data_IF_478364927861
#
_entry.id   IF_478364927861
#
_cell.length_a   1.000
_cell.length_b   1.000
_cell.length_c   1.000
_cell.angle_alpha   90.00
_cell.angle_beta   90.00
_cell.angle_gamma   90.00
#
_symmetry.space_group_name_H-M   'P 1'
#
loop_
_entity.id
_entity.type
_entity.pdbx_description
1 polymer ?
#
# COMPACT_ATOMS: atom_id res chain seq x y z
N UNK A 1 10.79 -42.20 -44.94
CA UNK A 1 10.77 -40.99 -45.12
C UNK A 1 9.40 -40.26 -45.51
N UNK A 2 9.27 -40.05 -43.94
CA UNK A 2 7.69 -38.60 -44.09
C UNK A 2 8.04 -37.78 -44.74
N UNK A 3 7.32 -37.26 -45.45
CA UNK A 3 7.11 -35.92 -46.11
C UNK A 3 7.59 -34.42 -45.31
N UNK A 4 9.08 -34.14 -45.32
CA UNK A 4 9.16 -33.06 -44.72
C UNK A 4 7.77 -31.96 -45.12
N UNK A 5 6.91 -31.63 -44.31
CA UNK A 5 6.38 -30.40 -44.41
C UNK A 5 7.39 -29.10 -44.65
N UNK A 6 6.88 -28.59 -46.37
CA UNK A 6 8.01 -27.59 -46.24
C UNK A 6 7.40 -26.36 -46.43
N UNK A 7 5.89 -26.62 -45.80
CA UNK A 7 5.29 -25.08 -45.24
C UNK A 7 5.49 -24.14 -44.42
N UNK A 8 6.18 -24.66 -43.17
CA UNK A 8 6.65 -24.28 -41.76
C UNK A 8 7.68 -23.30 -41.87
N UNK A 9 8.04 -22.05 -42.02
CA UNK A 9 8.86 -21.27 -41.53
C UNK A 9 9.96 -21.65 -40.24
N UNK A 10 10.97 -21.75 -40.73
CA UNK A 10 12.41 -21.69 -39.48
C UNK A 10 11.35 -20.67 -38.12
N UNK A 11 11.79 -21.43 -37.40
CA UNK A 11 11.63 -20.21 -35.95
C UNK A 11 11.97 -19.03 -35.84
N UNK A 12 13.45 -19.14 -36.20
CA UNK A 12 13.82 -18.03 -36.13
C UNK A 12 13.68 -16.89 -37.66
N UNK A 13 12.19 -16.97 -38.32
CA UNK A 13 12.39 -16.21 -39.16
C UNK A 13 10.71 -15.40 -38.89
N UNK A 14 10.16 -16.42 -37.24
CA UNK A 14 9.00 -15.63 -36.92
C UNK A 14 9.02 -14.78 -35.94
N UNK A 15 8.29 -13.90 -36.24
CA UNK A 15 8.87 -12.77 -34.35
C UNK A 15 7.68 -13.12 -33.81
N UNK A 16 8.31 -13.15 -32.62
CA UNK A 16 7.64 -13.25 -30.87
C UNK A 16 6.63 -11.79 -30.70
N UNK A 17 5.80 -11.94 -31.09
CA UNK A 17 4.49 -10.33 -31.02
C UNK A 17 4.21 -10.77 -28.94
N UNK A 18 4.18 -9.46 -28.09
CA UNK A 18 4.15 -9.63 -26.89
C UNK A 18 2.91 -8.32 -26.63
N UNK A 19 1.83 -8.63 -26.24
CA UNK A 19 0.75 -7.52 -25.50
C UNK A 19 1.74 -7.01 -24.38
N UNK A 20 1.17 -5.69 -24.31
CA UNK A 20 1.82 -5.45 -22.88
C UNK A 20 1.14 -5.01 -21.94
N UNK A 21 0.03 -4.59 -21.83
CA UNK A 21 -1.00 -4.88 -20.53
C UNK A 21 -1.32 -6.25 -20.45
N UNK A 22 -1.29 -6.09 -19.25
CA UNK A 22 -1.92 -7.46 -18.25
C UNK A 22 -0.54 -8.94 -18.73
N UNK A 23 -0.28 -8.68 -19.97
CA UNK A 23 0.86 -9.35 -20.44
C UNK A 23 2.14 -9.43 -19.85
N UNK A 24 3.03 -8.16 -20.76
CA UNK A 24 4.27 -7.91 -20.22
C UNK A 24 4.27 -7.39 -18.83
N UNK A 25 3.84 -6.56 -18.63
CA UNK A 25 3.35 -5.66 -17.59
C UNK A 25 2.14 -6.23 -16.93
N UNK A 26 1.72 -6.63 -15.61
CA UNK A 26 0.96 -7.65 -14.76
C UNK A 26 -0.08 -6.77 -14.90
N UNK A 27 -0.20 -5.52 -14.61
CA UNK A 27 -1.46 -4.08 -14.81
C UNK A 27 -0.88 -3.45 -15.96
N UNK A 28 -1.86 -2.50 -16.16
CA UNK A 28 -2.56 -1.65 -16.85
C UNK A 28 -1.79 -0.21 -16.52
N UNK A 29 -1.01 -0.10 -18.26
CA UNK A 29 -0.18 1.04 -17.96
C UNK A 29 -0.75 2.59 -17.75
N UNK A 30 -2.14 2.56 -18.51
CA UNK A 30 -2.97 4.21 -17.78
C UNK A 30 -3.23 3.96 -16.44
N UNK A 31 -3.55 2.68 -15.37
CA UNK A 31 -3.93 3.01 -14.59
C UNK A 31 -2.30 3.02 -13.73
N UNK A 32 -1.14 2.50 -13.86
CA UNK A 32 -0.04 2.87 -13.75
C UNK A 32 0.47 4.55 -13.59
N UNK A 33 0.20 4.82 -15.15
CA UNK A 33 -0.03 6.44 -15.37
C UNK A 33 -0.24 7.18 -14.41
N UNK A 34 -2.04 7.01 -13.94
CA UNK A 34 -2.82 8.01 -13.22
C UNK A 34 -2.21 7.65 -11.98
N UNK A 35 -1.81 6.56 -11.23
CA UNK A 35 -1.64 6.17 -9.92
C UNK A 35 -0.44 6.91 -9.61
N UNK A 36 0.77 7.01 -10.97
CA UNK A 36 2.07 8.00 -10.95
C UNK A 36 1.59 9.34 -10.87
N UNK A 37 0.96 9.80 -11.91
CA UNK A 37 0.61 11.30 -11.54
C UNK A 37 -0.18 12.43 -10.64
N UNK A 38 -1.39 11.03 -9.59
CA UNK A 38 -1.45 11.24 -8.44
C UNK A 38 -0.87 11.56 -7.46
N UNK A 39 0.65 10.50 -7.43
CA UNK A 39 1.56 10.75 -6.66
C UNK A 39 2.61 11.48 -6.84
N UNK A 40 2.90 12.28 -7.57
CA UNK A 40 3.74 13.24 -8.14
C UNK A 40 3.05 14.52 -8.51
N UNK A 41 1.78 14.34 -8.73
CA UNK A 41 1.31 15.79 -8.91
C UNK A 41 -0.09 15.61 -9.30
N UNK A 42 -0.53 15.31 -7.49
CA UNK A 42 -2.38 15.71 -7.19
C UNK A 42 -3.05 16.14 -7.94
N UNK A 43 -2.93 17.38 -8.02
CA UNK A 43 -3.58 18.81 -8.71
C UNK A 43 -3.86 18.14 -9.94
N UNK A 44 -2.93 17.63 -10.76
CA UNK A 44 -3.42 17.52 -12.44
C UNK A 44 -4.13 15.92 -12.46
N UNK A 45 -4.80 15.23 -10.98
CA UNK A 45 -5.87 14.65 -11.42
C UNK A 45 -6.89 14.86 -11.56
N UNK A 46 -7.69 16.50 -10.84
CA UNK A 46 -8.40 16.66 -11.60
C UNK A 46 -8.88 17.55 -12.86
N UNK A 47 -7.95 17.14 -13.70
CA UNK A 47 -8.15 16.92 -15.08
C UNK A 47 -8.03 16.10 -15.85
N UNK A 48 -7.91 14.81 -14.85
CA UNK A 48 -8.01 13.44 -15.65
C UNK A 48 -9.92 13.31 -16.31
N UNK A 49 -11.01 13.90 -15.75
CA UNK A 49 -11.90 14.43 -16.71
C UNK A 49 -12.21 14.58 -17.57
N UNK A 50 -11.71 16.38 -17.76
CA UNK A 50 -11.63 16.78 -19.20
C UNK A 50 -10.54 16.21 -20.27
N UNK A 51 -9.93 15.65 -19.69
CA UNK A 51 -8.61 14.57 -20.66
C UNK A 51 -9.79 13.17 -21.48
N UNK A 52 -10.56 12.71 -20.32
CA UNK A 52 -11.35 11.80 -20.59
C UNK A 52 -12.88 12.22 -21.42
N UNK A 53 -13.10 13.11 -21.49
CA UNK A 53 -14.23 14.00 -22.49
C UNK A 53 -13.51 13.96 -23.47
N UNK A 54 -11.97 14.39 -24.41
CA UNK A 54 -11.80 14.35 -25.13
C UNK A 54 -11.74 12.78 -26.14
N UNK A 55 -12.27 11.79 -25.14
CA UNK A 55 -11.67 10.30 -25.30
C UNK A 55 -10.79 10.23 -24.60
N UNK A 56 -10.85 8.52 -25.05
CA UNK A 56 -9.82 7.26 -24.39
C UNK A 56 -8.59 7.96 -24.80
N UNK A 57 -8.16 7.64 -25.95
CA UNK A 57 -7.07 7.85 -26.59
C UNK A 57 -6.21 9.01 -26.39
N UNK A 58 -6.85 10.16 -26.04
CA UNK A 58 -6.60 11.39 -25.45
C UNK A 58 -5.95 11.04 -23.94
N UNK A 59 -7.14 10.94 -23.31
CA UNK A 59 -6.71 10.39 -21.56
C UNK A 59 -5.53 9.34 -21.63
N UNK A 60 -5.07 8.27 -22.40
CA UNK A 60 -4.30 7.62 -22.75
C UNK A 60 -2.50 8.31 -22.96
N UNK A 61 -2.67 9.27 -23.64
CA UNK A 61 -1.70 10.16 -24.27
C UNK A 61 -1.29 11.65 -23.61
N UNK A 62 -2.15 11.99 -22.70
CA UNK A 62 -1.72 13.35 -21.60
C UNK A 62 -1.42 12.53 -20.44
N UNK A 63 -1.63 11.40 -19.94
CA UNK A 63 -0.93 10.29 -18.62
C UNK A 63 0.64 9.99 -19.10
N UNK A 64 0.53 9.41 -20.41
CA UNK A 64 2.15 9.25 -20.46
C UNK A 64 2.51 10.22 -20.69
N UNK A 65 2.01 11.65 -21.24
CA UNK A 65 3.29 12.87 -21.23
C UNK A 65 3.33 13.69 -20.46
N UNK A 66 2.31 13.34 -19.30
CA UNK A 66 2.54 14.46 -18.28
C UNK A 66 3.30 13.65 -16.61
N UNK A 67 3.50 12.05 -17.53
CA UNK A 67 4.40 11.24 -16.35
C UNK A 67 5.40 10.12 -17.35
N UNK A 68 6.11 10.37 -17.56
CA UNK A 68 6.92 9.41 -17.75
C UNK A 68 7.15 7.81 -17.15
N UNK A 69 6.55 6.92 -17.47
CA UNK A 69 7.11 5.42 -16.64
C UNK A 69 8.15 5.20 -16.88
N UNK A 70 8.87 4.64 -15.68
CA UNK A 70 10.25 4.02 -15.74
C UNK A 70 9.80 2.20 -15.61
N UNK A 71 10.82 1.70 -17.04
CA UNK A 71 10.23 0.09 -17.32
C UNK A 71 10.68 -0.65 -15.84
N UNK A 72 12.21 -0.01 -15.26
CA UNK A 72 12.48 -0.92 -14.04
C UNK A 72 11.92 -0.63 -13.03
N UNK A 73 10.50 0.23 -12.96
CA UNK A 73 9.55 0.22 -11.79
C UNK A 73 8.43 0.16 -12.60
N UNK A 74 8.10 -0.95 -13.27
CA UNK A 74 6.76 -1.77 -13.76
C UNK A 74 7.04 -3.01 -13.33
N UNK A 75 5.88 -3.85 -13.10
CA UNK A 75 5.30 -4.91 -12.24
C UNK A 75 5.64 -6.23 -13.55
N UNK A 76 6.63 -6.10 -14.40
CA UNK A 76 7.13 -7.06 -15.44
C UNK A 76 6.57 -8.49 -14.92
N UNK A 77 5.52 -9.20 -15.74
CA UNK A 77 5.89 -10.87 -16.09
C UNK A 77 7.45 -11.91 -15.85
N UNK A 78 7.69 -12.35 -15.03
CA UNK A 78 8.87 -13.00 -15.19
C UNK A 78 8.89 -14.05 -16.53
N UNK A 79 7.95 -14.56 -16.22
CA UNK A 79 7.76 -15.71 -17.14
C UNK A 79 7.79 -15.54 -18.65
N UNK A 80 7.12 -13.63 -18.84
CA UNK A 80 6.89 -13.31 -20.18
C UNK A 80 8.52 -12.17 -20.11
N UNK A 81 9.28 -12.02 -19.52
CA UNK A 81 10.43 -11.48 -19.66
C UNK A 81 11.14 -12.87 -20.09
N UNK A 82 11.16 -14.18 -19.72
CA UNK A 82 12.29 -15.10 -20.11
C UNK A 82 11.92 -15.64 -21.30
N UNK A 83 10.46 -15.68 -21.86
CA UNK A 83 10.38 -15.94 -23.16
C UNK A 83 10.58 -15.07 -24.09
N UNK A 84 10.69 -13.80 -24.22
CA UNK A 84 11.27 -12.67 -24.67
C UNK A 84 13.23 -13.28 -25.00
N UNK A 85 13.21 -13.20 -23.70
CA UNK A 85 14.79 -13.72 -23.99
C UNK A 85 15.61 -14.96 -24.30
N UNK A 86 14.04 -15.64 -24.39
CA UNK A 86 14.40 -17.23 -25.23
C UNK A 86 14.55 -16.14 -26.85
N UNK A 87 13.55 -15.38 -27.30
CA UNK A 87 13.29 -15.76 -28.22
C UNK A 87 14.82 -14.92 -28.79
N UNK A 88 15.02 -13.97 -28.17
CA UNK A 88 16.42 -12.72 -28.33
C UNK A 88 17.67 -13.58 -28.50
N UNK A 89 18.03 -15.04 -27.84
CA UNK A 89 18.81 -15.86 -28.23
C UNK A 89 18.92 -16.89 -28.96
N UNK A 90 17.45 -17.09 -29.26
CA UNK A 90 17.09 -17.51 -30.44
C UNK A 90 17.09 -16.80 -32.28
N UNK A 91 17.96 -15.24 -31.96
CA UNK A 91 17.81 -14.37 -33.20
C UNK A 91 16.57 -14.40 -33.48
N UNK A 92 15.27 -14.14 -33.10
CA UNK A 92 13.67 -14.44 -33.29
C UNK A 92 13.50 -12.30 -33.07
N UNK A 93 12.57 -11.38 -34.00
CA UNK A 93 12.49 -10.36 -33.83
C UNK A 93 11.48 -10.65 -32.79
N UNK A 94 11.38 -9.50 -31.64
CA UNK A 94 10.18 -9.16 -30.35
C UNK A 94 9.81 -8.28 -31.41
N UNK A 95 8.49 -8.17 -30.89
CA UNK A 95 7.66 -6.86 -31.07
C UNK A 95 6.68 -6.63 -29.81
N UNK A 96 6.44 -5.35 -29.45
CA UNK A 96 5.20 -5.41 -28.17
C UNK A 96 4.02 -4.64 -29.17
N UNK A 97 2.71 -5.39 -28.84
CA UNK A 97 1.41 -4.96 -29.80
C UNK A 97 0.62 -4.26 -28.38
N UNK A 98 0.34 -2.87 -28.52
CA UNK A 98 -0.46 -2.94 -26.86
C UNK A 98 -1.63 -1.81 -27.43
N UNK A 99 -3.03 -1.73 -27.03
CA UNK A 99 -3.42 -1.12 -27.01
C UNK A 99 -3.46 0.68 -26.09
N UNK A 100 -1.84 0.55 -25.32
CA UNK A 100 -2.02 1.85 -24.77
C UNK A 100 -1.30 2.36 -25.67
N UNK A 101 -0.96 3.67 -25.14
CA UNK A 101 -0.66 4.81 -26.23
C UNK A 101 1.60 4.77 -26.86
N UNK A 102 1.44 5.23 -27.56
CA UNK A 102 2.85 4.84 -28.14
C UNK A 102 4.06 5.17 -27.56
N UNK A 103 3.86 6.48 -26.52
CA UNK A 103 4.98 7.05 -25.98
C UNK A 103 5.38 5.83 -24.31
N UNK A 104 4.13 5.12 -24.17
CA UNK A 104 4.47 4.37 -23.21
C UNK A 104 5.18 3.00 -23.35
N UNK A 105 4.80 2.63 -24.79
CA UNK A 105 5.46 1.57 -25.21
C UNK A 105 6.58 1.52 -25.70
N UNK A 106 7.09 3.01 -26.25
CA UNK A 106 8.59 3.29 -26.78
C UNK A 106 9.62 2.99 -25.91
N UNK A 107 8.94 3.17 -24.32
CA UNK A 107 9.62 3.23 -23.26
C UNK A 107 10.32 1.47 -22.77
N UNK A 108 9.13 0.69 -23.24
CA UNK A 108 9.28 -0.16 -22.92
C UNK A 108 10.61 -1.05 -23.79
N UNK A 109 10.15 -0.75 -25.46
CA UNK A 109 10.90 -1.69 -26.19
C UNK A 109 12.44 -1.09 -26.11
N UNK A 110 12.54 0.67 -25.75
CA UNK A 110 13.89 0.44 -25.39
C UNK A 110 14.54 -0.03 -24.40
N UNK A 111 13.72 -0.53 -22.77
CA UNK A 111 13.91 -1.50 -22.00
C UNK A 111 14.60 -2.77 -22.40
N UNK A 112 13.43 -3.56 -23.43
CA UNK A 112 13.51 -4.79 -24.06
C UNK A 112 14.29 -4.59 -25.27
N UNK A 113 15.54 -3.56 -25.31
CA UNK A 113 16.64 -4.32 -26.31
C UNK A 113 16.32 -3.75 -27.92
N UNK A 114 15.49 -2.58 -27.59
CA UNK A 114 15.12 -2.39 -29.40
C UNK A 114 14.00 -3.42 -30.30
N UNK A 115 13.12 -3.60 -29.44
CA UNK A 115 11.65 -4.09 -29.98
C UNK A 115 11.21 -3.80 -30.85
N UNK A 116 10.79 -4.28 -31.63
CA UNK A 116 9.74 -3.24 -33.06
C UNK A 116 8.26 -2.75 -31.96
N UNK A 117 7.71 -1.57 -32.35
CA UNK A 117 6.25 -1.51 -31.66
C UNK A 117 4.82 -0.84 -32.60
N UNK A 118 4.07 -1.38 -32.24
CA UNK A 118 2.46 -1.56 -32.59
C UNK A 118 2.07 -0.78 -31.31
N UNK A 119 1.30 0.18 -31.45
CA UNK A 119 0.98 0.79 -30.48
C UNK A 119 -0.56 2.03 -30.99
N UNK A 120 -0.82 2.19 -30.04
CA UNK A 120 -2.04 3.40 -30.12
C UNK A 120 -1.58 5.19 -30.29
N UNK A 121 -2.22 5.56 -31.23
CA UNK A 121 -1.25 6.96 -31.35
C UNK A 121 -2.06 8.14 -31.32
N UNK A 122 -3.16 8.06 -30.20
CA UNK A 122 -4.04 8.56 -30.10
C UNK A 122 -5.35 9.24 -30.67
N UNK A 123 -5.33 8.94 -32.16
CA UNK A 123 -6.60 8.66 -32.72
C UNK A 123 -7.32 7.15 -33.35
N UNK A 124 -6.09 6.31 -33.18
CA UNK A 124 -6.47 4.67 -33.65
C UNK A 124 -6.12 4.13 -32.11
N UNK A 125 -7.48 3.02 -31.98
CA UNK A 125 -7.19 2.22 -30.79
C UNK A 125 -6.93 1.00 -30.97
N UNK A 126 -5.62 0.63 -31.12
CA UNK A 126 -5.13 -0.18 -31.50
C UNK A 126 -5.31 -1.92 -30.08
N UNK A 127 -6.82 -2.24 -30.43
CA UNK A 127 -7.17 -3.13 -29.82
C UNK A 127 -8.53 -4.18 -30.20
N UNK A 128 -7.82 -5.71 -30.07
CA UNK A 128 -9.28 -6.73 -30.44
C UNK A 128 -8.39 -6.86 -32.20
N UNK A 129 -10.05 -6.59 -32.85
CA UNK A 129 -9.34 -7.19 -34.56
C UNK A 129 -8.47 -5.94 -35.16
N UNK A 130 -8.87 -4.44 -34.60
CA UNK A 130 -7.67 -3.31 -35.39
C UNK A 130 -6.39 -3.95 -34.57
N UNK A 131 -5.86 -4.53 -33.90
CA UNK A 131 -4.58 -5.38 -33.69
C UNK A 131 -4.39 -5.99 -34.29
N UNK A 132 -5.28 -7.10 -34.37
CA UNK A 132 -5.14 -8.44 -35.51
C UNK A 132 -4.75 -8.44 -36.97
N UNK A 133 -5.53 -7.45 -37.35
CA UNK A 133 -5.52 -6.49 -38.87
C UNK A 133 -4.36 -5.89 -39.08
N UNK A 134 -3.85 -5.16 -38.43
CA UNK A 134 -2.27 -4.82 -38.24
C UNK A 134 -1.50 -5.69 -38.12
N UNK A 135 -1.54 -6.59 -37.06
CA UNK A 135 -0.33 -8.09 -36.91
C UNK A 135 -0.55 -8.66 -38.49
N UNK A 136 -1.48 -9.00 -39.27
CA UNK A 136 -1.66 -9.49 -40.23
C UNK A 136 -1.02 -8.87 -41.55
N UNK A 137 -1.26 -7.87 -41.79
CA UNK A 137 -1.40 -6.68 -42.42
C UNK A 137 0.40 -6.56 -42.38
N UNK A 138 1.04 -6.46 -41.52
CA UNK A 138 2.46 -6.41 -41.16
C UNK A 138 3.50 -7.89 -40.95
N UNK A 139 2.63 -9.14 -40.72
CA UNK A 139 3.36 -10.17 -40.93
C UNK A 139 3.16 -11.52 -41.72
N UNK A 140 1.79 -11.17 -42.30
CA UNK A 140 0.53 -12.26 -42.65
C UNK A 140 -0.22 -13.09 -42.04
N UNK A 141 -0.77 -14.16 -42.25
CA UNK A 141 -1.60 -14.63 -41.41
C UNK A 141 -0.70 -16.18 -41.01
N UNK A 142 -0.79 -16.29 -39.74
CA UNK A 142 0.31 -17.21 -38.85
C UNK A 142 1.56 -17.09 -38.94
N UNK A 143 2.03 -15.60 -39.94
CA UNK A 143 3.26 -15.05 -39.44
C UNK A 143 4.16 -14.35 -38.52
N UNK A 144 3.48 -15.01 -37.42
CA UNK A 144 3.77 -14.73 -36.08
C UNK A 144 3.35 -15.47 -35.06
N UNK A 145 3.95 -15.25 -33.82
CA UNK A 145 3.28 -16.42 -32.18
C UNK A 145 3.04 -14.94 -31.44
N UNK A 146 1.92 -15.34 -30.93
CA UNK A 146 1.94 -14.15 -29.92
C UNK A 146 1.40 -14.54 -28.47
N UNK A 147 2.15 -13.52 -27.77
CA UNK A 147 1.42 -13.66 -26.35
C UNK A 147 0.29 -12.57 -25.57
N UNK A 148 -0.54 -12.95 -24.83
CA UNK A 148 -1.67 -12.25 -24.72
C UNK A 148 -2.61 -12.66 -23.54
N UNK A 149 -3.46 -12.28 -22.71
CA UNK A 149 -4.13 -12.06 -21.91
C UNK A 149 -5.60 -12.42 -21.73
N UNK A 150 -5.99 -11.43 -22.59
CA UNK A 150 -7.27 -11.21 -22.26
C UNK A 150 -8.52 -12.13 -23.63
N UNK A 151 -9.37 -11.43 -23.22
CA UNK A 151 -10.63 -12.24 -24.37
C UNK A 151 -10.84 -11.45 -25.64
N UNK A 152 -10.15 -10.38 -25.37
CA UNK A 152 -9.63 -9.09 -26.84
C UNK A 152 -8.66 -9.87 -27.70
N UNK A 153 -7.63 -10.57 -26.96
CA UNK A 153 -6.77 -10.94 -27.75
C UNK A 153 -7.13 -12.37 -28.83
N UNK A 154 -8.47 -12.23 -28.82
CA UNK A 154 -9.01 -13.83 -29.84
C UNK A 154 -8.77 -13.78 -30.95
N UNK A 155 -9.22 -12.37 -31.52
CA UNK A 155 -9.00 -12.56 -32.90
C UNK A 155 -7.76 -12.19 -33.51
N UNK A 156 -6.37 -12.28 -32.44
CA UNK A 156 -5.26 -12.09 -32.76
C UNK A 156 -4.45 -13.57 -32.64
N UNK A 157 -5.09 -14.41 -31.65
CA UNK A 157 -4.56 -15.77 -31.53
C UNK A 157 -4.75 -16.48 -32.49
N UNK A 158 -6.30 -16.24 -32.87
CA UNK A 158 -6.87 -16.83 -34.42
C UNK A 158 -5.53 -16.47 -35.39
N UNK A 159 -5.22 -15.91 -35.88
CA UNK A 159 -3.77 -15.33 -36.53
C UNK A 159 -3.03 -15.60 -36.58
N UNK A 160 -2.89 -16.16 -35.07
CA UNK A 160 -0.87 -16.46 -35.23
C UNK A 160 -1.04 -17.78 -35.19
N UNK A 161 0.51 -17.99 -35.43
CA UNK A 161 0.83 -19.55 -35.71
C UNK A 161 0.79 -20.34 -34.22
N UNK A 162 1.59 -19.77 -33.08
CA UNK A 162 1.14 -20.12 -31.94
C UNK A 162 0.94 -19.21 -30.81
N UNK A 163 -0.26 -20.06 -30.45
CA UNK A 163 -1.11 -18.87 -29.36
C UNK A 163 -0.71 -18.86 -27.62
N UNK A 164 -0.09 -17.83 -26.92
CA UNK A 164 0.29 -18.50 -26.03
C UNK A 164 -0.32 -17.03 -25.01
N UNK A 165 -1.01 -18.10 -23.90
CA UNK A 165 -1.43 -17.16 -22.77
C UNK A 165 -1.32 -17.00 -21.72
N UNK A 166 -1.10 -15.88 -21.31
CA UNK A 166 -0.92 -15.47 -19.37
C UNK A 166 -2.20 -15.51 -18.55
N UNK A 167 -2.23 -16.07 -17.54
CA UNK A 167 -3.10 -16.16 -16.69
C UNK A 167 -4.09 -16.20 -17.22
N UNK A 168 -4.83 -16.84 -18.23
CA UNK A 168 -6.19 -16.81 -19.24
C UNK A 168 -6.66 -17.48 -18.00
N UNK A 169 -8.05 -17.46 -17.98
CA UNK A 169 -8.88 -18.12 -16.85
C UNK A 169 -8.99 -19.28 -17.71
N UNK A 170 -9.73 -20.90 -17.30
CA UNK A 170 -10.47 -21.92 -17.47
C UNK A 170 -11.17 -21.77 -19.02
N UNK A 171 -12.93 -20.60 -18.86
CA UNK A 171 -13.14 -20.47 -19.60
C UNK A 171 -12.43 -20.01 -20.94
N UNK A 172 -11.74 -18.87 -20.79
CA UNK A 172 -10.97 -18.95 -22.24
C UNK A 172 -10.03 -19.26 -23.06
N UNK A 173 -8.80 -20.71 -21.95
CA UNK A 173 -8.32 -21.71 -22.77
C UNK A 173 -9.29 -22.77 -23.41
N UNK A 174 -10.60 -23.05 -23.00
CA UNK A 174 -11.61 -23.54 -23.40
C UNK A 174 -12.02 -22.77 -24.54
N UNK A 175 -12.03 -21.49 -24.73
CA UNK A 175 -12.72 -20.89 -25.88
C UNK A 175 -11.76 -20.91 -27.11
N UNK A 176 -10.19 -20.88 -26.87
CA UNK A 176 -8.93 -21.17 -27.50
C UNK A 176 -8.95 -22.35 -28.00
N UNK A 177 -9.06 -23.35 -27.07
CA UNK A 177 -9.18 -24.68 -27.78
C UNK A 177 -10.31 -24.95 -29.06
N UNK A 178 -11.32 -24.48 -28.34
CA UNK A 178 -12.21 -25.03 -29.72
C UNK A 178 -12.33 -24.07 -31.25
N UNK A 179 -11.28 -22.79 -31.05
CA UNK A 179 -10.75 -22.87 -32.02
C UNK A 179 -9.49 -23.30 -33.38
N UNK A 180 -9.25 -24.51 -32.45
CA UNK A 180 -8.42 -25.32 -33.29
C UNK A 180 -6.87 -25.62 -32.40
N UNK A 181 -6.48 -24.56 -31.88
CA UNK A 181 -5.34 -24.25 -31.28
C UNK A 181 -4.88 -24.45 -29.76
N UNK A 182 -3.70 -25.29 -29.54
CA UNK A 182 -3.53 -25.79 -28.21
C UNK A 182 -2.25 -24.92 -27.65
N UNK A 183 -3.23 -23.45 -27.31
CA UNK A 183 -2.39 -22.67 -26.63
C UNK A 183 -1.08 -22.89 -25.24
N UNK A 184 0.25 -22.28 -25.51
CA UNK A 184 1.21 -22.62 -24.21
C UNK A 184 0.55 -21.25 -23.34
N UNK A 185 0.38 -22.13 -21.68
CA UNK A 185 -0.32 -21.45 -20.62
C UNK A 185 1.21 -20.43 -20.06
N UNK A 186 1.36 -19.43 -19.93
CA UNK A 186 2.28 -18.85 -18.44
C UNK A 186 1.52 -18.52 -17.46
N UNK A 187 1.87 -18.79 -16.27
CA UNK A 187 1.42 -18.11 -15.08
C UNK A 187 1.61 -16.72 -14.64
N UNK A 188 0.34 -16.05 -14.56
CA UNK A 188 -0.51 -14.76 -14.59
C UNK A 188 -0.35 -14.34 -13.32
N UNK A 189 0.00 -12.76 -12.88
CA UNK A 189 -0.25 -12.00 -11.52
C UNK A 189 -1.19 -11.63 -11.21
N UNK A 190 -2.26 -13.07 -10.75
CA UNK A 190 -3.23 -12.52 -10.14
C UNK A 190 -3.52 -12.66 -8.89
N UNK A 191 -2.96 -11.70 -7.90
CA UNK A 191 -3.62 -11.66 -6.96
C UNK A 191 -4.82 -12.58 -6.34
N UNK A 192 -4.49 -13.50 -5.37
CA UNK A 192 -6.04 -14.14 -4.44
C UNK A 192 -6.40 -13.31 -3.66
N UNK A 193 -7.66 -13.12 -3.31
CA UNK A 193 -8.55 -12.83 -1.88
C UNK A 193 -7.44 -12.61 -0.70
N UNK A 194 -6.84 -13.72 -0.59
CA UNK A 194 -5.69 -13.31 0.64
C UNK A 194 -4.59 -11.46 0.01
N UNK A 195 -4.39 -11.20 -0.55
CA UNK A 195 -3.91 -10.48 -1.43
C UNK A 195 -4.26 -9.12 -1.27
N UNK A 196 -5.91 -9.00 -1.38
CA UNK A 196 -6.71 -7.86 -1.37
C UNK A 196 -6.87 -8.12 0.27
N UNK A 197 -7.01 -8.73 1.13
CA UNK A 197 -6.98 -8.78 2.18
C UNK A 197 -5.90 -8.08 3.05
N UNK A 198 -4.64 -8.50 2.38
CA UNK A 198 -3.70 -8.10 3.01
C UNK A 198 -2.77 -6.76 2.48
N UNK A 199 -3.42 -6.53 1.42
CA UNK A 199 -3.60 -4.79 1.25
C UNK A 199 -4.60 -3.65 1.95
N UNK A 200 -5.37 -4.39 2.45
CA UNK A 200 -6.53 -3.53 3.77
C UNK A 200 -5.65 -3.28 4.70
N UNK A 201 -4.43 -4.32 5.09
CA UNK A 201 -3.48 -4.42 6.07
C UNK A 201 -4.53 -4.51 7.78
N UNK A 202 -5.17 -5.86 8.05
CA UNK A 202 -5.96 -5.68 8.95
C UNK A 202 -5.19 -6.56 10.12
N UNK A 203 -3.45 -6.65 10.14
CA UNK A 203 -2.71 -6.54 11.01
C UNK A 203 -2.24 -5.10 11.75
N UNK A 204 -2.25 -4.11 11.28
CA UNK A 204 -2.31 -2.47 11.63
C UNK A 204 -3.53 -2.10 11.86
N UNK A 205 -4.60 -2.70 12.56
CA UNK A 205 -6.06 -2.38 13.23
C UNK A 205 -5.53 -2.75 14.66
N UNK A 206 -4.70 -3.14 15.09
CA UNK A 206 -4.03 -3.14 16.62
C UNK A 206 -3.76 -1.95 17.42
N UNK A 207 -3.69 -0.89 16.10
CA UNK A 207 -3.71 0.36 16.87
C UNK A 207 -4.76 1.12 17.01
N UNK A 208 -5.98 0.66 16.44
CA UNK A 208 -7.33 0.95 16.48
C UNK A 208 -7.81 0.42 18.04
N UNK A 209 -7.31 -0.63 19.09
CA UNK A 209 -7.73 -0.70 20.32
C UNK A 209 -7.15 0.16 20.81
N UNK A 210 -6.45 1.21 20.69
CA UNK A 210 -6.64 2.47 21.62
C UNK A 210 -7.78 3.39 21.87
N UNK A 211 -9.06 3.12 21.17
CA UNK A 211 -10.26 3.48 21.16
C UNK A 211 -11.02 2.35 22.52
N UNK A 212 -10.19 1.79 23.29
CA UNK A 212 -10.87 1.16 24.21
C UNK A 212 -10.22 1.88 25.88
N UNK A 213 -9.43 2.46 25.38
CA UNK A 213 -7.89 3.20 26.72
C UNK A 213 -8.87 3.87 27.37
N UNK A 214 -10.09 4.75 27.15
CA UNK A 214 -11.09 5.55 27.92
C UNK A 214 -11.62 4.80 28.88
N UNK A 215 -12.59 3.51 28.19
CA UNK A 215 -13.30 2.52 28.94
C UNK A 215 -13.03 1.83 30.04
N UNK A 216 -11.13 1.19 29.60
CA UNK A 216 -10.55 0.80 30.31
C UNK A 216 -10.08 2.08 32.16
N UNK A 217 -9.65 2.78 31.15
CA UNK A 217 -9.35 4.13 32.23
C UNK A 217 -10.43 4.72 33.35
N UNK A 218 -11.84 4.38 32.73
CA UNK A 218 -12.52 4.73 33.63
C UNK A 218 -13.59 3.91 34.33
N UNK A 219 -12.64 2.38 34.25
CA UNK A 219 -13.28 1.09 34.49
C UNK A 219 -14.91 0.76 34.61
N UNK A 220 -15.10 1.20 33.06
CA UNK A 220 -16.48 1.09 32.78
C UNK A 220 -16.88 -0.56 32.67
N UNK A 221 -17.90 -0.80 32.94
CA UNK A 221 -18.34 -1.98 32.81
C UNK A 221 -20.01 -2.22 31.98
N UNK A 222 -20.33 -1.32 31.44
CA UNK A 222 -21.36 -0.98 31.20
C UNK A 222 -21.30 -1.88 29.44
N UNK A 223 -21.69 -2.73 28.92
CA UNK A 223 -22.00 -3.74 28.04
C UNK A 223 -22.53 -2.47 26.64
N UNK A 224 -23.29 -1.78 27.09
CA UNK A 224 -23.50 -0.55 25.85
C UNK A 224 -22.74 -0.22 25.35
N UNK A 225 -21.78 0.81 26.72
CA UNK A 225 -20.66 1.52 26.50
C UNK A 225 -19.30 0.68 25.34
N UNK A 226 -19.36 -0.58 25.98
CA UNK A 226 -18.89 -1.34 24.97
C UNK A 226 -18.89 -2.15 23.81
N UNK A 227 -20.34 -2.01 23.50
CA UNK A 227 -20.82 -2.26 21.97
C UNK A 227 -20.84 -1.05 21.23
N UNK A 228 -20.79 0.29 21.47
CA UNK A 228 -20.90 1.17 21.15
C UNK A 228 -18.90 1.43 20.77
N UNK A 229 -18.40 1.41 21.37
CA UNK A 229 -16.86 1.70 21.70
C UNK A 229 -16.49 0.69 20.17
N UNK A 230 -16.75 -0.32 20.37
CA UNK A 230 -16.65 -1.29 19.36
C UNK A 230 -17.25 -1.36 18.02
N UNK A 231 -18.24 -0.37 17.76
CA UNK A 231 -18.80 0.08 16.74
C UNK A 231 -18.30 0.93 15.90
N UNK A 232 -17.36 2.20 17.12
CA UNK A 232 -16.48 3.10 16.58
C UNK A 232 -15.30 2.53 16.01
N UNK A 233 -14.56 1.95 17.27
CA UNK A 233 -13.73 0.58 15.99
C UNK A 233 -13.73 0.18 15.40
N UNK A 234 -15.18 -0.13 14.66
CA UNK A 234 -15.39 -1.30 13.63
C UNK A 234 -14.91 0.24 12.33
N UNK A 235 -15.75 1.56 12.45
CA UNK A 235 -15.99 2.23 11.91
C UNK A 235 -14.63 2.84 11.37
N UNK A 236 -13.70 2.80 12.40
CA UNK A 236 -12.06 3.54 12.43
C UNK A 236 -11.11 2.16 11.70
N UNK A 237 -11.44 1.02 11.82
CA UNK A 237 -11.01 0.31 10.55
C UNK A 237 -11.26 0.30 9.06
N UNK A 238 -12.58 0.24 9.20
CA UNK A 238 -13.21 1.14 7.64
C UNK A 238 -11.69 2.00 7.14
N UNK A 239 -12.25 3.09 7.95
CA UNK A 239 -11.24 4.29 7.36
C UNK A 239 -9.70 4.06 7.39
N UNK A 240 -9.73 3.03 8.77
CA UNK A 240 -7.67 3.17 8.38
C UNK A 240 -7.25 2.33 7.49
N UNK A 241 -8.32 1.32 6.84
CA UNK A 241 -8.25 0.34 5.67
C UNK A 241 -8.18 0.93 3.87
N UNK A 242 -8.93 2.13 3.99
CA UNK A 242 -9.19 3.28 3.14
C UNK A 242 -8.14 3.93 2.80
N UNK A 243 -7.53 4.52 4.19
CA UNK A 243 -6.66 5.65 4.23
C UNK A 243 -4.85 4.72 3.63
N UNK A 244 -4.94 3.71 4.28
CA UNK A 244 -3.65 2.42 3.79
C UNK A 244 -3.44 2.39 2.55
N UNK A 245 -4.99 1.58 1.27
CA UNK A 245 -4.59 1.41 0.34
C UNK A 245 -4.51 2.88 -0.02
N UNK A 246 -4.91 4.40 -0.03
CA UNK A 246 -4.15 5.63 -0.76
C UNK A 246 -2.97 5.92 -0.35
N UNK A 247 -2.84 5.52 0.98
CA UNK A 247 -0.85 5.50 1.47
C UNK A 247 -0.34 4.65 0.16
N UNK A 248 -0.19 3.54 0.19
CA UNK A 248 0.40 2.45 -0.62
C UNK A 248 0.03 2.86 -2.49
N UNK A 249 -1.03 3.25 -2.96
CA UNK A 249 -1.30 4.12 -4.28
C UNK A 249 -0.20 5.39 -4.30
N UNK A 250 0.02 6.18 -2.98
CA UNK A 250 0.55 7.43 -3.34
C UNK A 250 2.62 7.02 -3.31
N UNK A 251 2.77 5.66 -2.87
CA UNK A 251 4.09 5.54 -1.98
C UNK A 251 4.29 4.19 -3.00
N UNK A 252 3.64 3.79 -4.21
CA UNK A 252 3.52 2.89 -5.26
C UNK A 252 5.17 2.83 -6.02
N UNK A 253 5.58 4.42 -6.30
CA UNK A 253 7.02 3.89 -7.10
C UNK A 253 7.80 3.49 -5.93
N UNK A 254 7.94 4.55 -5.24
CA UNK A 254 9.43 4.25 -3.85
C UNK A 254 8.83 3.16 -3.29
N UNK A 255 8.13 1.97 -3.33
CA UNK A 255 7.79 0.75 -2.74
C UNK A 255 8.19 -0.47 -3.67
N UNK A 256 7.73 -0.10 -5.30
CA UNK A 256 8.49 -0.98 -6.13
C UNK A 256 10.14 -1.15 -5.98
N UNK A 257 10.90 -0.32 -5.57
CA UNK A 257 12.67 0.10 -5.68
C UNK A 257 12.78 -0.33 -4.25
N UNK A 258 12.26 -0.65 -3.22
CA UNK A 258 11.99 -1.02 -1.88
C UNK A 258 12.37 -2.19 -2.31
N UNK A 259 13.35 -2.97 -1.40
CA UNK A 259 13.72 -4.56 -0.83
C UNK A 259 12.80 -5.08 -0.49
N UNK A 260 12.34 -5.01 0.55
CA UNK A 260 10.82 -5.13 1.43
C UNK A 260 9.57 -4.96 0.88
N UNK A 261 9.30 -3.91 0.37
CA UNK A 261 7.91 -3.32 0.36
C UNK A 261 7.29 -3.61 -0.65
N UNK A 262 8.53 -3.69 -2.35
CA UNK A 262 8.19 -4.01 -3.84
C UNK A 262 7.36 -5.67 -3.11
N UNK A 263 7.38 -6.30 -2.21
CA UNK A 263 6.90 -7.84 -2.07
C UNK A 263 5.00 -6.98 -1.68
N UNK A 264 4.81 -6.10 -1.55
CA UNK A 264 2.98 -5.43 -1.52
C UNK A 264 2.74 -5.81 -2.46
N UNK A 265 1.40 -6.37 -2.26
CA UNK A 265 0.69 -6.89 -3.06
C UNK A 265 0.02 -5.64 -4.21
N UNK A 266 0.08 -4.66 -4.31
CA UNK A 266 -0.49 -3.51 -5.09
C UNK A 266 1.24 -3.48 -6.16
N UNK A 267 2.27 -2.89 -5.15
CA UNK A 267 3.84 -2.71 -5.88
C UNK A 267 3.90 -4.02 -6.54
N UNK A 268 3.90 -5.41 -6.21
CA UNK A 268 4.01 -6.65 -6.86
C UNK A 268 3.20 -6.51 -7.91
N UNK A 269 2.34 -6.13 -8.24
CA UNK A 269 1.00 -6.00 -9.61
C UNK A 269 0.16 -7.21 -9.37
N UNK A 270 -0.11 -7.80 -8.06
CA UNK A 270 -0.99 -8.58 -7.57
C UNK A 270 -2.76 -8.21 -7.69
N UNK A 271 -2.61 -6.95 -6.97
CA UNK A 271 -3.45 -6.31 -6.76
C UNK A 271 -3.54 -5.23 -7.60
N UNK A 272 -4.59 -5.16 -8.26
CA UNK A 272 -4.38 -3.64 -9.50
C UNK A 272 -5.24 -2.77 -8.79
N UNK A 273 -4.38 -1.58 -8.70
CA UNK A 273 -4.46 -0.34 -8.16
C UNK A 273 -5.86 0.39 -8.02
N UNK A 274 -6.94 0.55 -9.87
CA UNK A 274 -7.93 0.84 -9.87
C UNK A 274 -9.10 0.37 -8.65
N UNK A 275 -9.40 -0.78 -8.65
CA UNK A 275 -10.27 -1.28 -8.21
C UNK A 275 -10.07 -1.29 -6.51
N UNK A 276 -8.59 -1.39 -6.48
CA UNK A 276 -8.09 -1.24 -4.77
C UNK A 276 -8.59 0.08 -4.15
N UNK A 277 -8.93 1.32 -4.98
CA UNK A 277 -8.61 2.22 -4.63
C UNK A 277 -10.20 2.65 -4.49
N UNK A 278 -11.33 2.03 -5.39
CA UNK A 278 -12.61 2.27 -4.88
C UNK A 278 -13.20 0.91 -4.07
N UNK A 279 -12.79 0.12 -3.91
CA UNK A 279 -12.87 -0.40 -2.35
C UNK A 279 -12.28 0.26 -1.10
N UNK A 280 -11.27 1.16 -1.15
CA UNK A 280 -10.44 1.78 -0.11
C UNK A 280 -11.23 3.28 -0.02
N UNK A 281 -11.86 3.73 -0.92
CA UNK A 281 -13.11 4.89 -0.87
C UNK A 281 -14.42 4.46 -0.51
N UNK A 282 -14.97 3.28 -1.08
CA UNK A 282 -15.84 2.69 -0.16
C UNK A 282 -15.68 2.45 1.09
N UNK A 283 -14.73 2.26 1.76
CA UNK A 283 -14.36 1.84 3.07
C UNK A 283 -14.30 2.91 4.07
N UNK A 284 -13.85 4.16 3.75
CA UNK A 284 -13.37 5.20 3.95
C UNK A 284 -15.34 6.38 4.10
N UNK A 285 -15.70 6.27 3.40
CA UNK A 285 -17.48 6.75 3.10
C UNK A 285 -18.11 6.18 4.17
N UNK A 286 -18.46 4.73 3.90
CA UNK A 286 -18.43 3.76 4.76
C UNK A 286 -18.30 3.83 5.94
N UNK A 287 -16.75 4.19 6.70
CA UNK A 287 -16.68 4.23 7.64
C UNK A 287 -16.91 5.66 8.40
N UNK A 288 -16.74 6.92 7.77
CA UNK A 288 -17.30 8.52 8.28
C UNK A 288 -18.74 8.24 8.62
N UNK A 289 -19.69 7.68 7.67
CA UNK A 289 -21.06 7.20 7.25
C UNK A 289 -21.49 6.64 8.78
N UNK A 290 -20.96 5.63 8.94
CA UNK A 290 -21.00 4.53 9.88
C UNK A 290 -20.69 5.58 11.42
N UNK A 291 -19.66 6.15 11.54
CA UNK A 291 -19.16 6.92 12.19
C UNK A 291 -20.32 8.19 12.94
N UNK A 292 -20.69 8.81 11.83
CA UNK A 292 -22.17 9.66 12.34
C UNK A 292 -23.27 8.71 12.51
N UNK A 293 -23.52 7.86 12.29
CA UNK A 293 -24.55 7.22 12.89
C UNK A 293 -24.05 6.95 13.99
N UNK A 294 -23.41 6.41 14.51
CA UNK A 294 -23.22 6.24 16.02
C UNK A 294 -23.22 7.15 16.99
N UNK A 295 -22.10 8.46 16.99
CA UNK A 295 -22.70 9.98 16.98
C UNK A 295 -21.85 10.68 16.15
N UNK A 296 -22.39 12.02 16.47
CA UNK A 296 -22.26 13.07 15.66
C UNK A 296 -20.61 13.21 15.87
N UNK A 297 -19.99 13.46 17.13
CA UNK A 297 -18.60 13.69 17.49
C UNK A 297 -17.73 12.71 17.70
N UNK A 298 -17.77 11.43 16.78
CA UNK A 298 -17.46 10.61 16.23
C UNK A 298 -17.29 10.62 15.05
N UNK A 299 -18.71 11.11 14.39
CA UNK A 299 -18.16 10.92 12.99
C UNK A 299 -17.11 12.24 12.55
N UNK A 300 -17.20 13.07 13.47
CA UNK A 300 -15.79 14.46 12.64
C UNK A 300 -14.70 13.99 13.51
N UNK A 301 -14.69 13.28 14.40
CA UNK A 301 -13.17 12.61 14.79
C UNK A 301 -12.63 12.06 13.86
N UNK A 302 -13.83 11.25 13.15
CA UNK A 302 -13.08 9.95 12.00
C UNK A 302 -13.07 11.20 10.82
N UNK A 303 -13.74 12.30 10.54
CA UNK A 303 -13.12 12.67 9.56
C UNK A 303 -12.06 13.49 9.42
N UNK A 304 -12.12 13.93 11.04
CA UNK A 304 -10.56 14.71 11.37
C UNK A 304 -9.15 13.47 11.38
N UNK A 305 -9.59 12.36 11.51
CA UNK A 305 -8.26 11.55 11.36
C UNK A 305 -8.04 10.74 9.62
N UNK A 306 -8.79 11.08 8.98
CA UNK A 306 -8.87 10.68 7.61
C UNK A 306 -8.44 11.89 7.01
N UNK A 307 -8.25 13.18 6.81
CA UNK A 307 -7.73 14.45 6.63
C UNK A 307 -6.53 14.59 7.36
N UNK A 308 -6.28 13.75 8.15
CA UNK A 308 -5.10 13.90 8.86
C UNK A 308 -4.07 12.59 8.12
N UNK A 309 -4.36 12.00 8.18
CA UNK A 309 -3.80 10.70 7.48
C UNK A 309 -3.83 10.62 6.03
N UNK A 310 -4.70 11.41 5.23
CA UNK A 310 -4.46 11.80 3.75
C UNK A 310 -3.42 12.70 4.18
N UNK A 311 -3.52 13.87 4.28
CA UNK A 311 -2.65 15.30 4.66
C UNK A 311 -1.26 15.12 5.12
N UNK A 312 -0.68 13.84 5.97
CA UNK A 312 0.05 12.59 6.25
C UNK A 312 1.15 12.45 5.37
N UNK A 313 0.09 11.45 4.60
CA UNK A 313 0.74 11.04 3.15
C UNK A 313 1.33 11.98 2.08
N UNK A 314 0.53 12.87 1.82
CA UNK A 314 0.68 13.97 0.82
C UNK A 314 1.88 14.89 0.90
N UNK A 315 1.53 15.27 2.12
CA UNK A 315 2.58 16.23 2.52
C UNK A 315 3.34 16.45 3.84
N UNK A 316 2.90 15.83 5.27
CA UNK A 316 3.57 15.94 6.50
C UNK A 316 4.36 15.34 6.57
N UNK A 317 4.24 14.19 5.84
CA UNK A 317 5.94 13.02 6.13
C UNK A 317 7.09 13.83 5.27
N UNK A 318 6.93 14.83 4.89
CA UNK A 318 8.22 15.17 4.35
C UNK A 318 8.70 16.43 5.28
N UNK A 319 8.15 16.95 5.82
CA UNK A 319 8.09 18.49 6.73
C UNK A 319 8.81 17.37 7.98
N UNK A 320 10.27 18.17 8.20
CA UNK A 320 11.35 17.66 9.95
C UNK A 320 10.39 17.98 10.99
N UNK A 321 10.07 16.73 11.56
CA UNK A 321 9.55 16.78 13.23
C UNK A 321 8.66 16.46 13.07
N UNK A 322 7.50 16.98 11.93
CA UNK A 322 5.98 17.43 11.45
C UNK A 322 5.28 15.90 11.43
N UNK A 323 6.03 15.17 10.71
CA UNK A 323 5.88 13.59 10.60
C UNK A 323 5.73 12.98 12.28
N UNK A 324 6.65 13.14 13.26
CA UNK A 324 6.67 12.96 14.46
C UNK A 324 5.26 13.28 15.66
N UNK A 325 4.95 14.85 15.00
CA UNK A 325 4.03 14.99 16.20
C UNK A 325 2.26 14.54 15.52
N UNK A 326 2.20 14.37 13.88
CA UNK A 326 1.35 14.37 13.67
C UNK A 326 1.00 12.73 13.57
N UNK A 327 1.48 11.75 13.71
CA UNK A 327 1.84 10.11 13.83
C UNK A 327 0.81 10.58 15.49
N UNK A 328 1.98 11.19 17.04
CA UNK A 328 1.38 11.03 18.05
C UNK A 328 -0.30 11.55 18.06
N UNK A 329 -0.45 12.86 17.44
CA UNK A 329 -1.93 13.27 17.43
C UNK A 329 -3.05 12.12 16.68
N UNK A 330 -2.38 11.54 15.87
CA UNK A 330 -3.15 10.35 15.20
C UNK A 330 -3.33 9.08 15.65
N UNK A 331 -2.63 9.44 16.88
CA UNK A 331 -2.71 8.15 17.84
C UNK A 331 -3.36 8.83 18.91
N UNK A 332 -3.58 9.78 19.66
CA UNK A 332 -3.96 10.77 20.77
C UNK A 332 -6.27 10.51 19.79
N UNK A 333 -6.14 10.92 18.64
CA UNK A 333 -7.47 11.14 17.87
C UNK A 333 -8.19 9.99 18.18
N UNK A 334 -7.57 8.69 17.95
CA UNK A 334 -7.98 7.33 18.62
C UNK A 334 -8.85 6.88 20.05
N UNK A 335 -7.88 7.57 20.69
CA UNK A 335 -8.08 7.42 22.22
C UNK A 335 -10.04 8.58 21.99
N UNK A 336 -9.43 9.38 21.74
CA UNK A 336 -10.78 10.67 22.04
C UNK A 336 -11.89 10.23 20.95
N UNK A 337 -11.80 9.15 20.20
CA UNK A 337 -13.07 8.37 19.01
C UNK A 337 -13.76 7.41 19.99
N UNK A 338 -12.89 7.34 21.08
CA UNK A 338 -13.58 6.07 22.57
C UNK A 338 -14.40 6.59 23.62
N UNK A 339 -13.92 8.17 23.77
CA UNK A 339 -14.45 8.83 24.91
C UNK A 339 -15.84 9.70 24.36
N UNK A 340 -16.65 8.95 23.00
CA UNK A 340 -17.94 10.11 22.59
C UNK A 340 -18.89 10.16 23.04
N UNK A 341 -18.81 8.47 23.60
CA UNK A 341 -20.20 8.08 24.81
C UNK A 341 -19.70 8.03 25.86
N UNK A 342 -18.83 7.71 26.07
CA UNK A 342 -18.32 7.65 27.74
C UNK A 342 -17.83 8.89 28.27
N UNK A 343 -17.98 9.01 29.54
CA UNK A 343 -17.22 10.13 30.54
C UNK A 343 -15.87 10.94 30.23
N UNK A 344 -16.26 12.11 30.38
CA UNK A 344 -15.12 12.96 30.17
C UNK A 344 -13.80 12.46 30.06
N UNK A 345 -12.98 13.10 29.03
CA UNK A 345 -11.71 12.73 29.09
C UNK A 345 -10.78 12.96 30.15
N UNK A 346 -10.24 12.49 30.98
CA UNK A 346 -9.40 13.59 31.27
C UNK A 346 -8.17 14.19 31.02
N UNK A 347 -8.12 15.28 30.93
CA UNK A 347 -6.68 15.67 30.78
C UNK A 347 -5.16 14.98 30.53
N UNK A 348 -5.20 14.80 31.75
CA UNK A 348 -4.11 13.83 32.52
C UNK A 348 -4.24 12.53 31.07
N UNK A 349 -4.81 12.13 31.25
CA UNK A 349 -4.80 10.81 29.59
C UNK A 349 -4.28 11.58 28.68
N UNK A 350 -4.73 12.26 28.38
CA UNK A 350 -4.29 13.07 26.81
C UNK A 350 -3.00 13.59 26.71
N UNK A 351 -2.60 14.47 27.51
CA UNK A 351 -0.87 14.59 27.72
C UNK A 351 -0.63 13.45 28.17
N UNK A 352 -0.42 12.50 29.18
CA UNK A 352 0.42 11.24 29.32
C UNK A 352 0.46 10.67 27.20
N UNK A 353 -0.75 10.05 27.07
CA UNK A 353 -0.88 9.98 25.37
C UNK A 353 0.35 10.40 24.55
N UNK A 354 -0.39 11.45 24.72
CA UNK A 354 0.68 12.45 23.54
C UNK A 354 2.09 12.09 23.68
N UNK A 355 2.96 12.20 25.22
CA UNK A 355 3.63 12.14 25.41
C UNK A 355 4.43 10.74 25.26
N UNK A 356 3.78 9.72 25.52
CA UNK A 356 4.00 8.11 25.03
C UNK A 356 4.02 8.04 23.41
N UNK A 357 3.25 8.66 22.67
CA UNK A 357 2.85 8.13 21.17
C UNK A 357 4.45 9.15 20.58
N UNK A 358 4.48 10.08 21.03
CA UNK A 358 5.69 10.89 20.32
C UNK A 358 6.75 10.64 21.03
N UNK A 359 7.54 9.81 21.81
CA UNK A 359 8.11 8.67 21.93
C UNK A 359 8.41 7.74 20.91
N UNK A 360 7.18 6.45 20.91
CA UNK A 360 6.78 5.66 19.96
C UNK A 360 7.06 5.89 18.92
N UNK A 361 6.61 7.77 18.48
CA UNK A 361 6.89 7.97 16.74
C UNK A 361 8.54 7.88 16.38
N UNK A 362 9.05 8.61 17.30
CA UNK A 362 10.83 8.84 17.81
C UNK A 362 11.20 7.63 17.05
N UNK A 363 10.84 6.40 17.92
CA UNK A 363 11.31 5.18 17.99
C UNK A 363 11.22 4.77 16.52
N UNK A 364 9.75 4.78 15.96
CA UNK A 364 9.66 4.09 14.36
C UNK A 364 10.62 5.04 13.45
N UNK A 365 10.55 6.75 13.85
CA UNK A 365 11.87 7.35 12.94
C UNK A 365 13.35 6.78 13.25
N UNK A 366 13.71 6.55 14.13
CA UNK A 366 15.00 5.99 14.27
C UNK A 366 15.54 4.58 13.84
N UNK A 367 14.54 3.57 13.90
CA UNK A 367 14.53 2.27 13.12
C UNK A 367 14.59 2.55 11.55
N UNK A 368 13.63 3.78 11.24
CA UNK A 368 13.73 4.05 9.67
C UNK A 368 15.06 4.54 9.16
N UNK A 369 16.12 5.08 10.33
CA UNK A 369 17.08 6.19 9.68
C UNK A 369 18.36 5.14 10.02
N UNK A 370 18.29 4.06 11.19
CA UNK A 370 19.44 3.12 11.25
C UNK A 370 19.23 2.18 10.51
N UNK A 371 18.18 1.78 9.69
CA UNK A 371 17.74 1.15 8.38
C UNK A 371 18.07 1.38 7.44
N UNK A 372 18.00 3.01 7.14
CA UNK A 372 18.27 3.58 5.86
C UNK A 372 20.07 3.67 5.56
N UNK A 373 20.40 4.10 6.43
CA UNK A 373 22.07 4.12 6.42
C UNK A 373 22.39 3.12 5.90
N UNK A 374 22.31 1.88 6.18
CA UNK A 374 22.45 0.19 4.98
C UNK A 374 21.63 0.79 3.60
N UNK A 375 21.32 1.31 3.04
CA UNK A 375 20.59 0.91 1.74
C UNK A 375 20.11 1.81 0.11
N UNK A 376 20.25 3.24 0.78
CA UNK A 376 19.80 4.23 0.06
C UNK A 376 20.06 5.81 -0.13
N UNK A 377 20.61 6.60 -0.55
CA UNK A 377 21.07 7.97 -0.57
C UNK A 377 19.62 8.89 -1.05
N UNK A 378 18.53 8.48 -0.93
CA UNK A 378 17.50 9.41 -1.90
C UNK A 378 16.41 9.00 -0.82
N UNK A 379 16.21 9.50 0.43
CA UNK A 379 15.14 9.51 1.26
C UNK A 379 14.25 10.63 0.66
N UNK A 380 12.61 9.96 0.59
CA UNK A 380 11.95 11.59 0.77
C UNK A 380 11.81 12.33 1.97
N UNK A 381 12.25 12.07 3.10
CA UNK A 381 11.83 12.37 4.11
C UNK A 381 13.15 13.36 4.45
N UNK A 382 12.92 14.22 5.35
CA UNK A 382 13.96 15.56 5.32
C UNK A 382 15.17 15.27 7.06
N UNK A 383 15.65 13.73 7.29
CA UNK A 383 16.57 13.15 7.89
C UNK A 383 17.66 12.70 7.49
N UNK A 384 18.83 13.26 8.44
CA UNK A 384 20.19 12.43 7.88
C UNK A 384 20.28 11.94 9.01
N UNK A 385 21.57 10.74 9.52
CA UNK A 385 22.18 10.18 10.16
C UNK A 385 22.53 10.80 11.33
N UNK A 386 23.24 11.87 10.90
CA UNK A 386 23.19 12.71 12.00
C UNK A 386 22.51 12.97 13.19
N UNK A 387 21.05 12.59 12.52
CA UNK A 387 19.82 13.53 13.36
C UNK A 387 19.89 12.18 14.56
N UNK A 388 20.24 11.40 14.35
CA UNK A 388 19.45 9.71 15.12
C UNK A 388 20.14 10.90 16.92
N UNK A 389 21.13 10.80 16.92
CA UNK A 389 21.47 11.70 18.54
C UNK A 389 20.41 12.32 18.97
N UNK A 390 19.89 13.74 18.36
CA UNK A 390 18.90 14.42 18.66
C UNK A 390 17.73 13.50 18.70
N UNK A 391 17.19 12.68 17.90
CA UNK A 391 16.15 12.00 17.88
C UNK A 391 16.36 11.26 18.78
N UNK A 392 17.07 10.60 19.16
CA UNK A 392 17.30 9.54 20.69
C UNK A 392 16.65 10.34 22.14
N UNK A 393 17.19 12.17 22.02
CA UNK A 393 17.37 12.60 23.03
C UNK A 393 15.69 13.27 23.18
N UNK A 394 15.42 13.75 21.96
CA UNK A 394 13.69 13.89 21.93
C UNK A 394 13.02 12.73 22.68
N UNK A 395 13.26 11.63 21.94
CA UNK A 395 12.63 10.55 22.53
C UNK A 395 12.49 9.95 23.85
N UNK A 396 14.09 9.70 24.62
CA UNK A 396 13.74 9.87 26.11
C UNK A 396 13.29 10.91 26.18
N UNK A 397 13.53 11.98 26.24
CA UNK A 397 12.98 13.05 27.14
C UNK A 397 11.26 13.39 26.75
N UNK A 398 11.01 12.66 25.85
CA UNK A 398 9.20 12.07 25.90
C UNK A 398 9.02 10.74 26.85
N UNK A 399 9.27 10.08 26.69
CA UNK A 399 9.35 8.89 27.45
C UNK A 399 9.56 9.31 29.02
N UNK A 400 10.46 10.25 29.43
CA UNK A 400 10.45 10.92 30.93
C UNK A 400 9.32 12.06 31.10
N UNK A 401 8.84 12.60 29.81
CA UNK A 401 7.57 13.62 29.94
C UNK A 401 6.67 13.17 30.58
N UNK A 402 6.38 11.72 29.67
CA UNK A 402 5.11 10.70 29.69
C UNK A 402 4.80 9.88 31.74
N UNK A 403 6.61 9.84 32.17
CA UNK A 403 6.54 9.45 33.46
C UNK A 403 5.97 10.05 34.52
N UNK A 404 6.25 11.66 33.78
CA UNK A 404 6.52 13.11 35.09
C UNK A 404 4.79 12.68 34.89
N UNK A 405 4.05 13.36 33.97
CA UNK A 405 2.44 13.45 34.09
C UNK A 405 1.76 12.27 34.83
N UNK A 406 2.01 10.86 34.40
CA UNK A 406 1.74 9.69 35.44
C UNK A 406 1.94 10.03 36.55
N UNK A 407 2.99 10.33 37.56
CA UNK A 407 3.23 10.74 38.37
C UNK A 407 2.42 12.19 39.24
N UNK A 408 2.23 12.91 38.39
CA UNK A 408 0.86 14.09 38.69
C UNK A 408 0.38 13.29 38.44
N UNK A 409 -0.57 12.79 37.83
CA UNK A 409 -1.59 12.15 37.47
C UNK A 409 -2.22 11.53 38.83
N UNK A 410 -1.21 10.24 39.19
CA UNK A 410 -1.28 9.67 40.75
C UNK A 410 -1.77 10.53 41.90
N UNK A 411 -0.93 11.65 41.99
CA UNK A 411 -1.21 12.63 43.28
C UNK A 411 -2.74 13.44 42.63
N UNK A 412 -3.39 13.32 41.90
CA UNK A 412 -4.05 14.24 42.20
C UNK A 412 -5.24 13.89 43.08
N UNK A 413 -6.31 14.63 42.62
CA UNK A 413 -7.47 14.31 43.72
C UNK A 413 -8.22 13.63 43.10
N UNK A 414 -9.05 13.39 41.71
CA UNK A 414 -9.53 12.34 41.21
C UNK A 414 -9.24 10.74 41.40
N UNK A 415 -7.65 10.54 41.84
CA UNK A 415 -7.13 9.06 41.86
C UNK A 415 -7.29 8.92 43.46
N UNK A 416 -7.53 9.60 44.31
CA UNK A 416 -7.97 9.32 45.73
C UNK A 416 -8.91 9.21 45.60
N UNK A 417 -10.21 9.56 44.64
CA UNK A 417 -11.84 9.26 44.87
C UNK A 417 -11.44 8.04 44.47
N UNK A 418 -11.20 7.61 43.19
CA UNK A 418 -11.27 6.60 42.51
C UNK A 418 -10.36 5.16 43.10
N UNK A 419 -9.50 5.10 43.45
CA UNK A 419 -8.49 4.43 43.99
C UNK A 419 -8.63 3.78 45.56
N UNK A 420 -8.53 2.56 45.83
CA UNK A 420 -8.64 2.51 47.37
C UNK A 420 -6.78 2.64 48.10
N UNK A 421 -6.23 2.08 47.29
CA UNK A 421 -4.80 2.04 47.28
C UNK A 421 -4.07 3.45 46.58
N UNK A 422 -4.08 4.15 46.27
CA UNK A 422 -3.20 5.05 45.12
C UNK A 422 -2.05 4.51 45.14
N UNK A 423 -0.79 4.50 46.40
CA UNK A 423 0.07 4.27 45.99
C UNK A 423 0.83 3.19 45.58
N UNK A 424 0.24 2.51 44.99
CA UNK A 424 0.22 1.12 44.22
C UNK A 424 0.29 1.54 42.62
N UNK A 425 -0.32 2.45 42.58
CA UNK A 425 -0.06 2.98 41.55
C UNK A 425 1.73 3.71 40.80
N UNK A 426 1.80 3.86 42.14
CA UNK A 426 3.65 4.34 42.29
C UNK A 426 4.58 3.43 41.12
N UNK A 427 4.51 2.34 41.39
CA UNK A 427 5.18 1.14 40.35
C UNK A 427 4.72 1.30 39.18
N UNK A 428 3.63 1.99 38.66
CA UNK A 428 3.50 1.66 37.23
C UNK A 428 4.77 3.31 36.75
N UNK A 429 5.29 4.26 37.30
CA UNK A 429 5.66 5.09 37.04
C UNK A 429 7.86 4.66 36.59
N UNK A 430 8.13 3.42 37.43
CA UNK A 430 9.41 2.46 37.17
C UNK A 430 9.39 1.88 35.99
N UNK A 431 8.32 1.11 35.94
CA UNK A 431 8.23 0.06 34.85
C UNK A 431 7.53 0.46 33.53
N UNK A 432 6.98 2.03 33.32
CA UNK A 432 6.81 2.83 32.48
C UNK A 432 8.34 3.30 31.58
N UNK A 433 9.08 3.73 32.58
CA UNK A 433 10.77 4.31 32.12
C UNK A 433 11.22 3.10 31.98
N UNK A 434 11.46 1.91 32.65
CA UNK A 434 12.22 0.65 32.13
C UNK A 434 11.65 0.29 31.02
N UNK A 435 10.08 0.06 30.69
CA UNK A 435 9.88 -0.09 29.19
C UNK A 435 10.48 0.63 28.00
N UNK A 436 9.69 2.57 28.02
CA UNK A 436 10.34 3.04 27.14
C UNK A 436 11.62 3.34 26.88
N UNK A 437 12.74 3.22 28.02
CA UNK A 437 13.95 3.58 28.00
C UNK A 437 14.41 2.12 27.37
N UNK A 438 14.54 1.18 27.50
CA UNK A 438 14.15 -0.29 27.07
C UNK A 438 14.04 -0.33 25.24
N UNK A 439 13.05 0.29 24.88
CA UNK A 439 12.45 0.32 23.74
C UNK A 439 13.28 1.10 22.87
N UNK A 440 13.74 2.65 23.08
CA UNK A 440 14.76 3.77 22.98
C UNK A 440 16.00 3.13 22.20
N UNK A 441 16.59 2.22 23.85
CA UNK A 441 17.72 1.37 23.35
C UNK A 441 18.12 0.22 22.32
N UNK A 442 16.65 -0.52 22.28
CA UNK A 442 16.75 -1.65 21.35
C UNK A 442 16.51 -1.04 19.78
N UNK A 443 15.49 -0.02 19.59
CA UNK A 443 15.79 1.09 18.19
C UNK A 443 17.08 1.29 18.31
N UNK A 444 17.49 1.82 18.76
CA UNK A 444 19.25 2.74 18.23
C UNK A 444 19.76 1.28 18.04
N UNK A 445 19.53 0.41 18.79
CA UNK A 445 20.99 -1.05 18.20
C UNK A 445 20.14 -1.64 17.08
N UNK A 446 19.19 -1.11 16.57
CA UNK A 446 18.49 -1.81 15.44
C UNK A 446 17.69 -3.29 15.60
N UNK A 447 17.44 -3.57 16.83
CA UNK A 447 16.79 -4.51 17.01
C UNK A 447 14.97 -4.46 17.09
N UNK A 448 14.94 -3.19 17.03
CA UNK A 448 13.38 -3.11 16.74
C UNK A 448 12.61 -3.09 15.30
N UNK A 449 11.73 -4.00 14.85
CA UNK A 449 11.43 -4.05 13.62
C UNK A 449 10.17 -2.15 13.32
N UNK A 450 10.27 -2.22 12.00
CA UNK A 450 9.22 -1.06 11.56
C UNK A 450 8.16 -0.72 12.72
N UNK A 451 7.69 -0.75 13.16
CA UNK A 451 6.71 -0.43 13.79
C UNK A 451 7.21 -1.11 15.57
N UNK A 452 6.77 -0.20 16.55
CA UNK A 452 7.44 0.00 17.97
C UNK A 452 6.00 -0.65 18.23
N UNK A 453 4.91 -0.59 18.12
CA UNK A 453 3.45 -1.01 18.56
C UNK A 453 3.36 -2.68 18.67
N UNK A 454 3.99 -3.09 16.92
CA UNK A 454 4.08 -4.04 16.64
C UNK A 454 5.44 -4.92 17.34
N UNK A 455 5.97 -4.76 17.45
CA UNK A 455 6.97 -5.07 18.17
C UNK A 455 6.85 -5.42 20.03
N UNK A 456 6.10 -4.17 20.25
CA UNK A 456 5.72 -4.67 21.76
C UNK A 456 4.70 -5.34 21.78
N UNK A 457 3.58 -6.12 20.64
CA UNK A 457 3.22 -7.05 21.12
C UNK A 457 3.67 -8.44 20.69
N UNK A 458 4.74 -8.57 19.99
CA UNK A 458 5.44 -10.19 20.17
C UNK A 458 6.55 -9.98 21.21
N UNK A 459 7.13 -8.98 21.88
CA UNK A 459 8.13 -9.24 22.88
C UNK A 459 7.75 -9.55 24.16
N UNK A 460 8.16 -10.03 24.40
CA UNK A 460 7.58 -11.35 25.95
C UNK A 460 8.00 -9.77 27.04
N UNK A 461 9.18 -8.86 27.16
CA UNK A 461 9.42 -8.46 28.25
C UNK A 461 8.16 -6.92 28.20
N UNK A 462 7.47 -6.19 26.62
CA UNK A 462 6.90 -5.86 26.61
C UNK A 462 5.37 -6.18 27.37
N UNK A 463 5.03 -7.68 27.09
CA UNK A 463 3.85 -7.89 27.74
C UNK A 463 4.38 -8.17 29.65
N UNK A 464 5.58 -8.82 29.73
CA UNK A 464 5.66 -8.70 30.89
C UNK A 464 5.48 -7.33 32.05
N UNK A 465 5.56 -5.73 31.08
CA UNK A 465 5.90 -4.41 31.81
C UNK A 465 3.96 -4.42 31.84
N UNK A 466 3.54 -4.93 30.82
CA UNK A 466 2.12 -4.77 30.63
C UNK A 466 1.32 -5.20 31.78
N UNK A 467 1.54 -6.39 32.45
CA UNK A 467 0.91 -7.09 32.91
C UNK A 467 1.46 -6.81 34.95
N UNK A 468 2.55 -6.63 34.93
CA UNK A 468 2.99 -5.67 35.93
C UNK A 468 2.30 -4.39 36.25
N UNK A 469 1.92 -3.20 35.08
CA UNK A 469 1.31 -2.18 34.57
C UNK A 469 0.09 -2.39 35.45
N UNK A 470 -0.82 -3.52 34.78
CA UNK A 470 -2.03 -3.65 34.81
C UNK A 470 -2.48 -4.24 36.23
N UNK A 471 -1.32 -5.18 36.83
CA UNK A 471 -1.32 -5.72 37.98
C UNK A 471 -1.69 -4.83 39.13
N UNK A 472 -0.63 -3.88 39.06
CA UNK A 472 -0.93 -2.56 40.02
C UNK A 472 -1.99 -1.83 39.65
N UNK A 473 -2.35 -1.41 38.73
CA UNK A 473 -4.19 -0.57 38.73
C UNK A 473 -5.31 -1.53 39.44
N UNK A 474 -5.04 -3.02 38.89
CA UNK A 474 -6.05 -3.59 39.79
C UNK A 474 -5.93 -4.06 41.32
N UNK A 475 -4.63 -3.74 41.75
CA UNK A 475 -4.60 -3.91 42.77
C UNK A 475 -4.87 -3.08 44.07
N UNK A 476 -4.56 -1.31 43.33
CA UNK A 476 -4.91 0.12 43.56
C UNK A 476 -6.78 0.16 43.56
N UNK A 477 -7.07 -0.47 42.72
CA UNK A 477 -8.75 -0.04 42.98
C UNK A 477 -9.45 -1.10 44.02
#
# INVERSE_FOLDING_TARGET
MTPRDESRLPDHDVPLVVDVDGTLVTGDLLVEGVARLIATSPWKAFLLPWWLLRGRAALKRRVAQAVPLSPAALPLNAEVVAEIEAAKRQNRPVWLASGADEFAVARLTEFIDGAGCLASDGSRNLVGKAKAEALVARFGSSGFDYIGNHRHDLPVWRESRHAIGVGVSTGLVRELRATGRNPKLLGGATGDWRDWLYALRPHQWTKNTLVFVPLLAAHEVDGQAWLFTLGVGAALCCCASGTYVFNDLLDLPDDRQHPGKRQRPIAAGKVSPLPIAWLGMALVVGGVLAGFSLASAGGYLLLCYVVGTLGYSLWLKRRLFVDVVALALLYVIRIGMGATESAVISPWLLAFSLFVFLALAVVKRQTELVSAASVLPESRRPYVGEDLGVMAALGAASAFAAAVVLALYIQSPDVAVRYSRPELLGLACPVLIYWLGRLLLLANRGFVDHDPIVFALRDRTSWLVALTMGGAVVAAI
#
